data_IF_553270744581
#
_entry.id   IF_553270744581
#
_cell.length_a   1.000
_cell.length_b   1.000
_cell.length_c   1.000
_cell.angle_alpha   90.00
_cell.angle_beta   90.00
_cell.angle_gamma   90.00
#
_symmetry.space_group_name_H-M   'P 1'
#
loop_
_entity.id
_entity.type
_entity.pdbx_description
1 polymer ?
#
# COMPACT_ATOMS: atom_id res chain seq x y z
N UNK A 1 -55.99 12.66 -13.12
CA UNK A 1 -56.54 11.81 -14.39
C UNK A 1 -57.15 10.79 -14.33
N UNK A 2 -58.24 9.94 -13.93
CA UNK A 2 -59.11 9.34 -13.27
C UNK A 2 -58.38 7.69 -14.03
N UNK A 3 -58.51 6.75 -13.69
CA UNK A 3 -58.08 5.29 -13.93
C UNK A 3 -59.04 5.46 -15.31
N UNK A 4 -58.31 5.02 -16.40
CA UNK A 4 -58.95 4.61 -17.43
C UNK A 4 -60.43 3.14 -17.23
N UNK A 5 -61.49 3.42 -17.19
CA UNK A 5 -62.67 2.14 -16.68
C UNK A 5 -62.38 0.92 -17.81
N UNK A 6 -61.72 -0.02 -16.90
CA UNK A 6 -61.75 -1.50 -17.61
C UNK A 6 -62.95 -2.04 -18.07
N UNK A 7 -63.18 -2.03 -19.07
CA UNK A 7 -64.20 -3.13 -20.10
C UNK A 7 -64.44 -4.35 -19.22
N UNK A 8 -65.67 -4.68 -18.21
CA UNK A 8 -65.67 -5.96 -17.65
C UNK A 8 -65.36 -7.31 -18.89
N UNK A 9 -65.26 -8.15 -18.28
CA UNK A 9 -64.44 -9.35 -19.14
C UNK A 9 -65.46 -10.50 -19.85
N UNK A 10 -66.98 -10.23 -18.99
CA UNK A 10 -67.72 -11.26 -19.49
C UNK A 10 -68.49 -10.11 -21.58
N UNK A 11 -68.01 -8.89 -20.95
CA UNK A 11 -68.32 -7.76 -22.46
C UNK A 11 -67.85 -8.18 -23.89
N UNK A 12 -65.84 -8.21 -23.05
CA UNK A 12 -65.05 -8.13 -23.84
C UNK A 12 -65.21 -9.92 -24.61
N UNK A 13 -65.61 -10.99 -23.95
CA UNK A 13 -65.23 -12.09 -24.69
C UNK A 13 -67.39 -12.55 -25.51
N UNK A 14 -68.26 -11.67 -25.26
CA UNK A 14 -69.22 -11.24 -26.18
C UNK A 14 -69.46 -10.69 -27.45
N UNK A 15 -68.22 -9.64 -27.20
CA UNK A 15 -68.04 -8.81 -28.40
C UNK A 15 -67.32 -9.52 -29.15
N UNK A 16 -65.99 -10.05 -29.13
CA UNK A 16 -64.86 -10.97 -29.95
C UNK A 16 -65.49 -12.45 -30.57
N UNK A 17 -66.67 -12.82 -29.38
CA UNK A 17 -67.84 -14.24 -30.30
C UNK A 17 -68.73 -13.48 -31.11
N UNK A 18 -68.89 -12.45 -31.02
CA UNK A 18 -69.91 -11.70 -32.16
C UNK A 18 -69.37 -11.36 -33.21
N UNK A 19 -67.99 -10.86 -32.99
CA UNK A 19 -67.45 -10.45 -34.12
C UNK A 19 -66.45 -11.55 -35.00
N UNK A 20 -66.31 -13.11 -34.58
CA UNK A 20 -66.04 -13.77 -35.35
C UNK A 20 -66.64 -14.48 -35.65
N UNK A 21 -67.80 -15.02 -35.41
CA UNK A 21 -69.10 -15.29 -35.56
C UNK A 21 -70.06 -14.77 -36.95
N UNK A 22 -70.22 -13.18 -36.75
CA UNK A 22 -71.14 -12.39 -37.62
C UNK A 22 -69.83 -12.05 -38.87
N UNK A 23 -70.53 -11.97 -40.13
CA UNK A 23 -69.86 -11.53 -41.27
C UNK A 23 -70.08 -9.33 -41.23
N UNK A 24 -70.12 -8.85 -40.22
CA UNK A 24 -70.45 -7.48 -39.77
C UNK A 24 -69.39 -7.07 -39.74
N UNK A 25 -68.74 -5.79 -40.27
CA UNK A 25 -68.01 -4.77 -39.93
C UNK A 25 -67.38 -3.93 -38.55
N UNK A 26 -66.81 -4.98 -37.76
CA UNK A 26 -65.96 -4.65 -36.43
C UNK A 26 -66.75 -2.78 -36.30
N UNK A 27 -66.80 -1.99 -36.97
CA UNK A 27 -66.73 -0.53 -36.91
C UNK A 27 -68.43 -0.79 -36.01
N UNK A 28 -69.42 -1.33 -37.50
CA UNK A 28 -70.76 -1.41 -36.54
C UNK A 28 -71.23 -2.12 -35.29
N UNK A 29 -70.04 -3.44 -34.96
CA UNK A 29 -70.64 -4.18 -33.90
C UNK A 29 -70.06 -3.11 -32.86
N UNK A 30 -68.86 -2.40 -32.99
CA UNK A 30 -68.76 -1.98 -31.75
C UNK A 30 -69.48 -0.64 -31.74
N UNK A 31 -69.90 0.00 -32.50
CA UNK A 31 -71.19 0.79 -32.37
C UNK A 31 -72.19 0.24 -31.19
N UNK A 32 -72.85 -1.30 -31.93
CA UNK A 32 -74.01 -1.44 -31.12
C UNK A 32 -73.86 -1.67 -29.71
N UNK A 33 -72.44 -1.82 -29.55
CA UNK A 33 -71.99 -2.49 -27.74
C UNK A 33 -71.16 -0.97 -27.07
N UNK A 34 -71.03 -0.16 -27.82
CA UNK A 34 -71.06 1.49 -27.22
C UNK A 34 -69.13 0.77 -27.05
N UNK A 35 -68.21 0.24 -27.33
CA UNK A 35 -67.01 0.12 -27.57
C UNK A 35 -66.39 0.93 -28.41
N UNK A 36 -65.00 1.23 -28.12
CA UNK A 36 -64.28 2.14 -29.04
C UNK A 36 -63.75 1.10 -29.92
N UNK A 37 -63.65 1.02 -31.57
CA UNK A 37 -63.31 0.57 -32.15
C UNK A 37 -62.41 -0.26 -32.43
N UNK A 38 -60.95 0.68 -32.27
CA UNK A 38 -59.65 -0.17 -32.41
C UNK A 38 -59.62 -1.04 -31.15
N UNK A 39 -60.18 -0.87 -29.88
CA UNK A 39 -60.52 -1.74 -28.97
C UNK A 39 -60.71 -3.18 -28.69
N UNK A 40 -61.92 -3.35 -29.69
CA UNK A 40 -62.58 -4.65 -30.15
C UNK A 40 -61.69 -4.71 -31.18
N UNK A 41 -61.00 -4.17 -32.48
CA UNK A 41 -60.21 -4.40 -33.12
C UNK A 41 -58.89 -5.43 -32.95
N UNK A 42 -58.36 -5.29 -31.52
CA UNK A 42 -57.14 -5.54 -31.11
C UNK A 42 -57.54 -6.66 -30.11
N UNK A 43 -58.80 -6.53 -29.38
CA UNK A 43 -59.34 -8.05 -29.12
C UNK A 43 -59.69 -9.23 -30.10
N UNK A 44 -60.16 -8.95 -31.14
CA UNK A 44 -60.71 -9.54 -32.49
C UNK A 44 -59.27 -10.34 -33.22
N UNK A 45 -58.01 -9.30 -33.07
CA UNK A 45 -56.64 -9.53 -33.06
C UNK A 45 -55.88 -10.65 -32.53
N UNK A 46 -56.63 -10.67 -30.90
CA UNK A 46 -55.66 -11.37 -30.33
C UNK A 46 -56.47 -12.66 -30.01
N UNK A 47 -57.78 -13.08 -30.46
CA UNK A 47 -58.81 -14.09 -30.38
C UNK A 47 -58.32 -14.79 -31.88
N UNK A 48 -57.89 -14.26 -32.86
CA UNK A 48 -57.51 -14.52 -34.13
C UNK A 48 -56.42 -15.03 -33.73
N UNK A 49 -55.40 -14.74 -33.00
CA UNK A 49 -54.14 -15.28 -33.16
C UNK A 49 -53.83 -16.42 -32.02
N UNK A 50 -55.30 -16.33 -30.83
CA UNK A 50 -55.27 -17.19 -29.67
C UNK A 50 -55.74 -18.85 -30.64
N UNK A 51 -56.64 -18.69 -31.78
CA UNK A 51 -57.24 -19.82 -32.44
C UNK A 51 -56.11 -20.40 -33.38
N UNK A 52 -55.33 -19.93 -33.73
CA UNK A 52 -54.18 -20.36 -34.37
C UNK A 52 -54.23 -19.58 -35.99
N UNK A 53 -54.89 -18.86 -36.31
CA UNK A 53 -55.60 -18.27 -37.57
C UNK A 53 -54.35 -16.88 -37.95
N UNK A 54 -53.80 -16.51 -37.02
CA UNK A 54 -52.64 -15.37 -37.25
C UNK A 54 -51.21 -15.76 -36.34
N UNK A 55 -50.15 -16.46 -36.89
CA UNK A 55 -48.68 -16.64 -36.46
C UNK A 55 -47.78 -15.90 -36.22
N UNK A 56 -48.61 -14.13 -36.59
CA UNK A 56 -47.71 -13.08 -36.59
C UNK A 56 -47.95 -12.51 -35.06
N UNK A 57 -48.98 -12.95 -34.09
CA UNK A 57 -49.28 -12.61 -33.17
C UNK A 57 -48.66 -13.58 -31.71
N UNK A 58 -48.37 -13.67 -30.84
CA UNK A 58 -48.05 -14.28 -29.88
C UNK A 58 -49.34 -14.86 -29.03
N UNK A 59 -49.92 -16.09 -28.65
CA UNK A 59 -51.40 -16.25 -28.29
C UNK A 59 -50.90 -15.86 -26.80
N UNK A 60 -52.52 -15.16 -26.07
CA UNK A 60 -52.40 -14.84 -24.94
C UNK A 60 -51.47 -15.69 -23.62
N UNK A 61 -51.73 -17.03 -23.91
CA UNK A 61 -50.63 -18.01 -22.61
C UNK A 61 -49.66 -17.26 -22.92
N UNK A 62 -48.89 -17.89 -24.19
CA UNK A 62 -47.32 -17.01 -24.38
C UNK A 62 -47.31 -16.18 -24.12
N UNK A 63 -48.09 -15.13 -24.20
CA UNK A 63 -47.73 -14.10 -23.68
C UNK A 63 -47.49 -13.27 -22.12
N UNK A 64 -48.48 -13.96 -21.41
CA UNK A 64 -48.65 -14.45 -19.98
C UNK A 64 -46.90 -14.81 -19.55
N UNK A 65 -46.72 -16.20 -19.90
CA UNK A 65 -45.53 -16.76 -20.03
C UNK A 65 -44.17 -16.60 -20.39
N UNK A 66 -44.46 -15.50 -21.46
CA UNK A 66 -42.98 -14.59 -21.58
C UNK A 66 -42.66 -13.31 -20.76
N UNK A 67 -43.60 -12.81 -20.06
CA UNK A 67 -44.10 -11.74 -18.80
C UNK A 67 -43.52 -12.36 -17.50
N UNK A 68 -43.97 -13.88 -17.33
CA UNK A 68 -43.57 -14.57 -16.02
C UNK A 68 -42.19 -14.81 -16.07
N UNK A 69 -40.98 -15.35 -17.52
CA UNK A 69 -40.54 -15.46 -17.42
C UNK A 69 -39.03 -14.32 -17.24
N UNK A 70 -39.53 -13.08 -17.84
CA UNK A 70 -38.67 -11.66 -18.13
C UNK A 70 -38.73 -11.62 -16.50
N UNK A 71 -39.79 -11.39 -15.80
CA UNK A 71 -39.49 -11.09 -14.56
C UNK A 71 -38.67 -12.52 -13.39
N UNK A 72 -38.80 -13.94 -13.55
CA UNK A 72 -38.09 -14.47 -13.20
C UNK A 72 -36.69 -14.27 -13.63
N UNK A 73 -35.99 -14.34 -14.89
CA UNK A 73 -35.01 -13.48 -15.69
C UNK A 73 -33.89 -12.99 -14.24
N UNK A 74 -35.21 -11.52 -14.59
CA UNK A 74 -34.84 -10.26 -13.82
C UNK A 74 -34.47 -10.37 -12.30
N UNK A 75 -35.39 -11.29 -11.79
CA UNK A 75 -34.82 -11.53 -10.06
C UNK A 75 -33.63 -12.92 -10.15
N UNK A 76 -33.27 -13.55 -11.14
CA UNK A 76 -32.42 -14.39 -11.18
C UNK A 76 -31.03 -13.54 -11.62
N UNK A 77 -31.43 -12.82 -12.24
CA UNK A 77 -29.84 -11.83 -12.74
C UNK A 77 -29.45 -11.03 -11.53
N UNK A 78 -30.42 -10.20 -11.22
CA UNK A 78 -30.48 -9.78 -9.47
C UNK A 78 -29.64 -10.41 -8.68
N UNK A 79 -30.13 -12.12 -8.03
CA UNK A 79 -29.50 -12.82 -7.50
C UNK A 79 -27.68 -13.00 -7.56
N UNK A 80 -27.79 -13.47 -9.01
CA UNK A 80 -26.24 -13.32 -9.60
C UNK A 80 -25.45 -12.77 -9.82
N UNK A 81 -25.48 -10.98 -9.59
CA UNK A 81 -24.99 -9.98 -9.47
C UNK A 81 -24.64 -10.07 -7.96
N UNK A 82 -25.79 -9.98 -6.93
CA UNK A 82 -25.36 -10.25 -5.70
C UNK A 82 -24.22 -11.38 -5.06
N UNK A 83 -24.44 -12.90 -5.64
CA UNK A 83 -23.62 -13.95 -5.35
C UNK A 83 -21.94 -13.66 -5.94
N UNK A 84 -21.89 -13.02 -7.39
CA UNK A 84 -20.89 -12.61 -8.15
C UNK A 84 -20.32 -11.27 -7.00
N UNK A 85 -20.90 -10.83 -6.67
CA UNK A 85 -20.47 -9.83 -5.27
C UNK A 85 -20.06 -10.11 -4.39
N UNK A 86 -20.61 -10.91 -3.84
CA UNK A 86 -20.43 -11.58 -2.42
C UNK A 86 -18.99 -12.52 -2.74
N UNK A 87 -19.04 -13.24 -4.38
CA UNK A 87 -18.05 -14.22 -4.20
C UNK A 87 -16.22 -13.48 -4.70
N UNK A 88 -16.41 -12.04 -4.86
CA UNK A 88 -15.37 -10.99 -5.99
C UNK A 88 -15.20 -10.64 -4.31
N UNK A 89 -15.78 -10.29 -2.99
CA UNK A 89 -15.31 -10.37 -1.92
C UNK A 89 -15.13 -11.13 -1.39
N UNK A 90 -14.81 -12.65 -1.39
CA UNK A 90 -14.66 -13.65 -0.39
C UNK A 90 -13.14 -14.07 -1.47
N UNK A 91 -13.10 -13.86 -2.83
CA UNK A 91 -11.53 -13.81 -3.45
C UNK A 91 -11.01 -12.83 -3.21
N UNK A 92 -11.26 -11.60 -2.83
CA UNK A 92 -10.35 -10.66 -1.97
C UNK A 92 -9.64 -11.32 -0.96
N UNK A 93 -9.87 -12.20 -0.31
CA UNK A 93 -10.04 -12.59 1.24
C UNK A 93 -8.92 -13.76 0.84
N UNK A 94 -8.48 -14.65 0.09
CA UNK A 94 -7.35 -15.55 -0.40
C UNK A 94 -5.73 -15.33 0.11
N UNK A 95 -6.01 -14.18 0.68
CA UNK A 95 -4.36 -13.39 1.54
C UNK A 95 -4.40 -12.78 2.48
N UNK A 96 -5.64 -12.06 3.49
CA UNK A 96 -5.73 -11.47 3.97
C UNK A 96 -6.23 -12.12 5.66
N UNK A 97 -5.69 -12.01 7.16
CA UNK A 97 -6.04 -12.18 7.92
C UNK A 97 -7.79 -12.03 8.41
N UNK A 98 -8.66 -12.71 8.51
CA UNK A 98 -10.11 -12.19 9.00
C UNK A 98 -10.42 -10.68 9.70
N UNK A 99 -9.06 -10.22 10.47
CA UNK A 99 -9.59 -9.09 11.57
C UNK A 99 -9.18 -7.95 10.61
N UNK A 100 -9.53 -7.64 9.19
CA UNK A 100 -8.98 -6.61 8.67
C UNK A 100 -9.76 -6.66 7.18
N UNK A 101 -11.55 -7.30 6.95
CA UNK A 101 -12.33 -6.66 6.33
C UNK A 101 -11.67 -5.32 5.78
N UNK A 102 -11.58 -4.76 4.43
CA UNK A 102 -11.40 -3.89 4.11
C UNK A 102 -13.17 -3.55 3.72
N UNK A 103 -14.19 -3.17 4.58
CA UNK A 103 -16.04 -2.58 4.49
C UNK A 103 -15.50 -1.59 3.06
N UNK A 104 -14.68 -0.72 2.74
CA UNK A 104 -14.47 -0.35 1.31
C UNK A 104 -14.82 -1.18 0.24
N UNK A 105 -14.38 -2.39 0.10
CA UNK A 105 -15.35 -3.07 -0.77
C UNK A 105 -16.63 -3.51 -1.05
N UNK A 106 -17.72 -2.92 0.54
CA UNK A 106 -18.91 -3.77 0.62
C UNK A 106 -19.18 -2.81 0.00
N UNK A 107 -18.82 -1.33 0.00
CA UNK A 107 -19.63 -0.04 -1.14
C UNK A 107 -19.44 -0.39 -2.29
N UNK A 108 -18.30 -1.08 -2.82
CA UNK A 108 -17.43 -0.12 -4.47
C UNK A 108 -18.42 -1.96 -5.00
N UNK A 109 -19.56 -2.96 -4.63
CA UNK A 109 -19.36 -4.06 -5.33
C UNK A 109 -21.22 -3.95 -6.04
N UNK A 110 -22.23 -3.38 -5.59
CA UNK A 110 -23.17 -3.06 -6.14
C UNK A 110 -23.60 -1.50 -6.48
N UNK A 111 -24.45 -1.58 -7.57
CA UNK A 111 -25.37 -0.37 -8.15
C UNK A 111 -26.73 -0.79 -7.04
N UNK A 112 -27.07 -1.91 -6.46
CA UNK A 112 -28.11 -2.18 -5.91
C UNK A 112 -27.78 -1.51 -3.78
N UNK A 113 -26.93 -1.15 -3.57
CA UNK A 113 -26.31 -0.70 -2.30
C UNK A 113 -26.02 -2.05 -1.60
N UNK A 114 -26.06 -1.58 0.14
CA UNK A 114 -25.45 -2.44 0.48
C UNK A 114 -26.06 -3.94 1.41
N UNK A 115 -27.58 -2.90 1.38
CA UNK A 115 -28.43 -4.16 2.51
C UNK A 115 -28.16 -5.40 1.69
N UNK A 116 -28.59 -5.45 -0.03
CA UNK A 116 -28.54 -6.65 -0.50
C UNK A 116 -27.22 -7.74 -0.01
N UNK A 117 -26.03 -6.91 -0.04
CA UNK A 117 -25.29 -7.89 0.43
C UNK A 117 -24.48 -8.28 1.78
N UNK A 118 -25.52 -6.85 3.06
CA UNK A 118 -25.41 -7.52 4.03
C UNK A 118 -26.51 -8.78 4.16
N UNK A 119 -27.55 -8.84 3.85
CA UNK A 119 -28.06 -10.06 4.14
C UNK A 119 -28.01 -11.59 3.29
N UNK A 120 -27.08 -11.37 2.16
CA UNK A 120 -26.00 -12.59 2.02
C UNK A 120 -25.01 -13.00 2.88
N UNK A 121 -24.80 -12.11 3.32
CA UNK A 121 -23.33 -12.09 4.52
C UNK A 121 -24.15 -12.58 5.59
N UNK A 122 -25.49 -12.45 6.19
CA UNK A 122 -26.45 -12.47 7.13
C UNK A 122 -25.45 -11.10 8.47
N UNK A 123 -25.26 -10.27 7.63
CA UNK A 123 -24.61 -8.97 8.46
C UNK A 123 -26.37 -7.95 8.96
N UNK A 124 -26.33 -7.71 10.24
CA UNK A 124 -27.19 -6.75 10.02
C UNK A 124 -26.60 -5.14 9.19
N UNK A 125 -27.54 -4.50 8.62
CA UNK A 125 -27.09 -3.25 7.84
C UNK A 125 -27.14 -2.17 8.83
N UNK A 126 -27.30 -2.09 10.28
CA UNK A 126 -27.17 -1.31 10.82
C UNK A 126 -25.79 -0.95 11.05
N UNK A 127 -24.94 -2.03 11.63
CA UNK A 127 -23.58 -2.11 12.05
C UNK A 127 -22.46 -1.97 10.32
N UNK A 128 -23.16 -1.82 9.42
CA UNK A 128 -22.55 -1.41 8.32
C UNK A 128 -22.40 0.41 8.44
N UNK A 129 -23.58 0.85 8.90
CA UNK A 129 -23.19 2.84 8.79
C UNK A 129 -22.94 2.94 10.12
N UNK A 130 -23.52 2.51 11.79
CA UNK A 130 -22.58 2.55 12.82
C UNK A 130 -20.72 2.18 12.29
N UNK A 131 -20.18 1.78 11.90
CA UNK A 131 -18.53 1.28 11.07
C UNK A 131 -18.90 2.42 10.32
N UNK A 132 -19.17 3.18 9.49
CA UNK A 132 -18.83 3.69 8.31
C UNK A 132 -18.80 5.21 9.38
N UNK A 133 -19.82 5.47 9.98
CA UNK A 133 -19.77 6.49 10.84
C UNK A 133 -18.90 6.69 12.18
N UNK A 134 -18.32 5.53 12.45
CA UNK A 134 -17.60 5.61 13.43
C UNK A 134 -15.95 6.62 13.31
N UNK A 135 -15.76 7.13 14.43
CA UNK A 135 -14.67 8.12 14.70
C UNK A 135 -13.24 6.91 14.52
N UNK A 136 -11.92 7.41 13.76
CA UNK A 136 -10.95 6.90 14.17
C UNK A 136 -10.68 6.13 15.67
N UNK A 137 -9.92 4.87 15.98
CA UNK A 137 -9.94 4.91 17.42
C UNK A 137 -8.94 5.38 18.24
N UNK A 138 -8.53 5.66 19.29
CA UNK A 138 -7.80 5.97 19.91
C UNK A 138 -6.28 5.61 19.24
N UNK A 139 -6.08 4.24 18.47
CA UNK A 139 -4.88 3.65 18.39
C UNK A 139 -4.74 3.67 17.23
N UNK A 140 -5.62 4.55 16.12
CA UNK A 140 -5.89 4.76 14.40
C UNK A 140 -4.89 6.35 14.49
N UNK A 141 -5.68 7.59 15.59
CA UNK A 141 -5.39 8.17 15.61
C UNK A 141 -3.65 8.47 16.01
N UNK A 142 -3.74 7.77 17.28
CA UNK A 142 -1.55 7.35 17.61
C UNK A 142 -0.60 7.34 16.05
N UNK A 143 -1.51 6.31 15.73
CA UNK A 143 -0.47 5.45 14.65
C UNK A 143 -0.43 6.72 13.61
N UNK A 144 -1.69 7.39 13.49
CA UNK A 144 -1.62 8.54 12.46
C UNK A 144 -0.59 9.53 12.56
N UNK A 145 -0.33 10.16 14.13
CA UNK A 145 0.71 11.06 14.37
C UNK A 145 1.79 10.50 14.23
N UNK A 146 1.99 9.13 14.74
CA UNK A 146 3.63 8.45 14.46
C UNK A 146 4.13 8.40 13.36
N UNK A 147 3.47 7.86 11.86
CA UNK A 147 4.00 7.55 10.60
C UNK A 147 4.63 9.26 10.48
N UNK A 148 3.69 9.94 10.18
CA UNK A 148 4.15 11.62 10.14
C UNK A 148 5.63 11.25 10.83
N UNK A 149 6.02 11.37 12.80
CA UNK A 149 7.27 11.37 13.05
C UNK A 149 8.29 10.31 11.92
N UNK A 150 7.31 9.36 11.51
CA UNK A 150 8.72 8.25 11.68
C UNK A 150 8.80 8.46 10.10
N UNK A 151 8.10 9.26 9.57
CA UNK A 151 8.40 9.97 7.84
C UNK A 151 9.44 10.66 7.67
N UNK A 152 9.59 11.86 8.96
CA UNK A 152 10.25 12.95 9.19
C UNK A 152 11.87 12.27 9.62
N UNK A 153 12.29 11.45 10.53
CA UNK A 153 12.83 10.36 10.81
C UNK A 153 13.43 9.73 9.79
N UNK A 154 12.91 9.04 8.88
CA UNK A 154 13.10 8.64 7.92
C UNK A 154 13.72 9.19 6.55
N UNK A 155 12.90 10.47 6.21
CA UNK A 155 13.73 11.68 5.12
C UNK A 155 14.75 11.79 5.77
N UNK A 156 14.92 12.86 6.98
CA UNK A 156 16.47 13.01 7.82
C UNK A 156 17.31 12.19 8.05
N UNK A 157 16.74 10.99 7.62
CA UNK A 157 18.00 9.94 7.90
C UNK A 157 18.43 9.33 6.85
N UNK A 158 18.16 10.09 5.47
CA UNK A 158 18.55 9.88 4.04
C UNK A 158 17.67 8.75 3.67
N UNK A 159 16.42 8.13 3.80
CA UNK A 159 15.87 6.76 3.70
C UNK A 159 16.19 5.88 4.29
N UNK A 160 17.64 5.81 5.13
CA UNK A 160 18.83 4.75 5.91
C UNK A 160 18.42 3.62 6.68
N UNK A 161 17.09 4.65 7.28
CA UNK A 161 16.67 4.24 8.82
C UNK A 161 15.61 3.31 8.77
N UNK A 162 15.55 1.95 8.61
CA UNK A 162 14.95 1.15 9.11
C UNK A 162 13.84 0.32 9.96
N UNK A 163 12.98 0.12 10.53
CA UNK A 163 12.07 -0.32 11.78
C UNK A 163 13.58 -0.72 12.97
N UNK A 164 14.64 -1.11 12.94
CA UNK A 164 15.54 -1.24 14.03
C UNK A 164 15.92 0.32 14.67
N UNK A 165 16.34 1.19 13.56
CA UNK A 165 17.30 2.55 13.91
C UNK A 165 15.80 3.66 14.35
N UNK A 166 14.91 3.62 13.30
CA UNK A 166 14.13 4.28 13.60
C UNK A 166 13.35 4.83 15.24
N UNK A 167 12.92 3.65 15.87
CA UNK A 167 12.12 3.68 17.09
C UNK A 167 13.37 4.06 18.34
N UNK A 168 15.25 4.23 17.99
CA UNK A 168 15.76 4.73 18.86
C UNK A 168 15.86 6.11 18.58
N UNK A 169 16.04 6.28 17.04
CA UNK A 169 15.86 7.98 16.98
C UNK A 169 14.56 8.94 17.69
N UNK A 170 13.34 7.92 17.46
CA UNK A 170 11.64 8.78 18.09
C UNK A 170 12.23 8.70 19.50
N UNK A 171 12.84 7.78 20.26
CA UNK A 171 12.92 7.49 21.73
C UNK A 171 14.01 8.62 22.36
N UNK A 172 14.89 8.97 21.40
CA UNK A 172 16.06 10.23 21.56
C UNK A 172 15.37 11.49 21.64
N UNK A 173 14.18 11.71 20.56
CA UNK A 173 12.91 12.97 20.73
C UNK A 173 11.79 12.90 21.53
N UNK A 174 11.90 11.35 22.61
CA UNK A 174 11.11 11.71 23.79
C UNK A 174 10.19 10.82 23.31
N UNK A 175 9.82 10.16 22.15
CA UNK A 175 8.59 9.19 21.98
C UNK A 175 9.02 7.92 22.24
N UNK A 176 8.24 7.14 23.08
CA UNK A 176 8.37 5.89 23.19
C UNK A 176 7.48 5.24 22.40
N UNK A 177 8.12 4.22 21.39
CA UNK A 177 7.49 3.20 20.66
C UNK A 177 8.39 2.05 20.76
N UNK A 178 7.53 1.01 20.64
CA UNK A 178 7.79 -0.60 20.35
C UNK A 178 8.34 -0.51 18.83
N UNK A 179 9.47 -1.23 18.73
CA UNK A 179 10.28 -1.95 17.42
C UNK A 179 9.03 -2.10 16.80
N UNK A 180 8.14 -3.59 16.89
CA UNK A 180 6.86 -4.17 16.31
C UNK A 180 6.25 -3.03 15.76
N UNK A 181 5.61 -2.07 16.33
CA UNK A 181 4.85 -0.83 16.29
C UNK A 181 5.04 -0.19 14.50
N UNK A 182 6.91 0.51 14.90
CA UNK A 182 7.20 1.25 13.85
C UNK A 182 7.85 0.15 12.15
N UNK A 183 7.74 -1.10 12.52
CA UNK A 183 7.99 -2.06 11.81
C UNK A 183 6.27 -2.17 10.89
N UNK A 184 5.77 -2.33 11.98
CA UNK A 184 4.09 -2.36 11.02
C UNK A 184 3.62 -0.69 10.69
N UNK A 185 4.15 -0.12 10.65
CA UNK A 185 3.58 1.07 10.61
C UNK A 185 4.36 1.65 8.88
N UNK A 186 5.75 1.26 8.90
CA UNK A 186 6.97 1.44 7.73
C UNK A 186 6.38 0.33 6.50
N UNK A 187 5.97 -0.66 6.86
CA UNK A 187 5.48 -1.54 5.94
C UNK A 187 4.16 -1.05 5.40
N UNK A 188 3.28 -0.95 6.35
CA UNK A 188 1.96 -0.43 5.48
C UNK A 188 2.28 1.32 5.16
N UNK A 189 2.94 1.63 4.93
CA UNK A 189 3.13 2.59 4.03
C UNK A 189 4.51 2.92 2.51
N UNK A 190 4.94 2.13 2.75
CA UNK A 190 5.90 1.51 2.01
C UNK A 190 7.31 1.85 2.53
N UNK A 191 7.45 2.45 3.80
CA UNK A 191 9.18 2.65 4.05
C UNK A 191 9.46 1.75 4.13
N UNK A 192 10.85 1.78 3.70
CA UNK A 192 12.14 0.72 4.09
C UNK A 192 13.45 1.30 3.74
N UNK A 193 14.21 0.65 5.35
CA UNK A 193 15.41 0.89 5.83
C UNK A 193 16.24 0.44 4.53
N UNK A 194 17.03 0.90 4.26
CA UNK A 194 18.23 0.31 3.22
C UNK A 194 18.87 -1.43 4.09
N UNK A 195 18.75 -2.03 3.22
CA UNK A 195 19.44 -3.73 3.65
C UNK A 195 20.44 -3.87 2.47
N UNK A 196 21.93 -4.30 2.99
CA UNK A 196 23.12 -4.62 2.83
C UNK A 196 22.87 -5.72 1.90
N UNK A 197 23.10 -5.56 0.26
CA UNK A 197 22.95 -6.78 -0.68
C UNK A 197 24.43 -7.47 -0.25
N UNK A 198 24.39 -8.74 -0.26
CA UNK A 198 25.45 -9.82 -0.46
C UNK A 198 26.69 -9.00 -1.65
N UNK A 199 28.26 -9.49 -1.20
CA UNK A 199 29.16 -8.62 -1.30
C UNK A 199 29.45 -9.72 -2.65
N UNK A 200 29.79 -9.58 -4.05
CA UNK A 200 30.54 -10.19 -4.73
C UNK A 200 32.02 -9.71 -5.18
N UNK A 201 32.44 -10.82 -4.94
CA UNK A 201 33.99 -10.83 -4.75
C UNK A 201 34.81 -10.43 -6.16
N UNK A 202 35.58 -9.49 -6.68
CA UNK A 202 35.58 -9.10 -7.57
C UNK A 202 37.00 -9.04 -8.45
N UNK A 203 38.42 -9.70 -6.94
CA UNK A 203 39.40 -9.40 -7.51
C UNK A 203 40.26 -10.47 -7.14
N UNK A 204 41.63 -11.06 -7.86
CA UNK A 204 42.39 -11.96 -8.04
C UNK A 204 43.32 -11.73 -7.95
N UNK A 205 44.59 -11.96 -7.00
CA UNK A 205 45.85 -11.59 -6.56
C UNK A 205 46.92 -11.14 -7.90
N UNK A 206 47.42 -10.40 -7.38
CA UNK A 206 48.52 -9.59 -8.53
C UNK A 206 50.33 -10.11 -7.61
N UNK A 207 51.26 -10.30 -8.55
CA UNK A 207 52.20 -10.18 -7.48
C UNK A 207 53.26 -9.24 -6.91
N UNK A 208 53.74 -9.67 -6.38
CA UNK A 208 54.74 -8.86 -5.10
C UNK A 208 55.50 -6.91 -5.24
N UNK A 209 54.88 -6.19 -4.30
CA UNK A 209 55.62 -5.10 -4.28
C UNK A 209 56.17 -4.86 -2.79
N UNK A 210 57.35 -4.47 -2.00
CA UNK A 210 57.84 -4.12 -1.39
C UNK A 210 56.58 -3.26 -0.24
N UNK A 211 56.43 -3.55 0.66
CA UNK A 211 55.23 -3.11 1.48
C UNK A 211 55.63 -2.67 3.00
N UNK A 212 54.85 -1.73 3.47
CA UNK A 212 54.84 -1.48 4.93
C UNK A 212 54.16 -2.91 5.65
N UNK A 213 54.70 -2.81 7.08
CA UNK A 213 54.01 -3.77 7.78
C UNK A 213 52.52 -4.03 8.25
N UNK A 214 52.14 -4.55 8.50
CA UNK A 214 50.56 -4.51 9.26
C UNK A 214 51.31 -5.21 10.78
N UNK A 215 50.74 -3.40 11.30
CA UNK A 215 51.13 -3.09 12.73
C UNK A 215 50.10 -2.97 13.18
N UNK A 216 48.33 -3.33 12.64
CA UNK A 216 47.12 -3.84 13.27
C UNK A 216 47.00 -5.26 13.69
N UNK A 217 47.47 -5.98 12.41
CA UNK A 217 47.14 -7.68 12.96
C UNK A 217 45.77 -7.82 13.14
N UNK A 218 45.45 -7.31 11.95
CA UNK A 218 43.82 -7.50 11.91
C UNK A 218 42.95 -6.78 13.05
N UNK A 219 43.26 -6.15 13.98
CA UNK A 219 42.56 -6.00 15.18
C UNK A 219 41.84 -4.50 14.59
N UNK A 220 41.15 -4.12 13.60
CA UNK A 220 40.29 -3.00 13.07
C UNK A 220 39.26 -2.71 14.30
N UNK A 221 39.19 -2.87 15.12
CA UNK A 221 38.68 -2.31 16.26
C UNK A 221 39.45 -1.13 17.49
N UNK A 222 39.16 -0.45 17.79
CA UNK A 222 39.92 0.67 18.31
C UNK A 222 38.81 0.89 19.36
N UNK A 223 40.01 0.81 20.74
CA UNK A 223 39.21 0.86 22.57
C UNK A 223 39.44 2.65 23.03
N UNK A 224 39.16 3.07 22.08
CA UNK A 224 39.51 5.09 22.30
C UNK A 224 39.10 5.73 20.82
N UNK A 225 38.92 6.77 20.65
CA UNK A 225 39.04 7.50 19.65
C UNK A 225 40.43 7.80 19.24
N UNK A 226 40.42 8.25 17.55
CA UNK A 226 41.73 8.52 17.32
C UNK A 226 43.23 7.89 17.44
N UNK A 227 42.74 6.15 17.77
CA UNK A 227 43.85 5.47 18.33
C UNK A 227 44.09 4.59 16.23
N UNK A 228 43.27 4.73 15.51
CA UNK A 228 43.49 4.15 14.44
C UNK A 228 42.20 4.51 13.38
N UNK A 229 43.28 4.65 12.09
CA UNK A 229 42.34 6.04 11.32
C UNK A 229 42.68 5.17 10.03
N UNK A 230 41.40 4.32 9.18
CA UNK A 230 41.32 3.75 7.96
C UNK A 230 41.01 4.64 7.02
N UNK A 231 42.43 4.31 5.53
CA UNK A 231 42.37 5.27 4.75
C UNK A 231 42.38 4.37 3.35
N UNK A 232 41.99 4.94 2.51
CA UNK A 232 41.43 3.94 1.03
C UNK A 232 42.53 5.38 -0.17
N UNK A 233 43.88 5.45 0.22
CA UNK A 233 43.90 6.55 -1.04
C UNK A 233 45.64 6.03 -0.70
N UNK A 234 45.97 5.70 -1.47
CA UNK A 234 47.63 5.17 -2.22
C UNK A 234 48.49 6.59 -2.94
N UNK A 235 48.43 7.53 -2.48
CA UNK A 235 49.45 8.40 -3.35
C UNK A 235 50.67 8.94 -2.54
N UNK A 236 51.55 9.00 -3.19
CA UNK A 236 52.81 9.25 -2.91
C UNK A 236 53.12 10.44 -1.93
N UNK A 237 52.51 11.49 -2.21
CA UNK A 237 52.18 12.78 -1.78
C UNK A 237 51.56 12.82 -0.32
N UNK A 238 49.98 11.53 -0.03
CA UNK A 238 49.63 11.61 1.23
C UNK A 238 50.64 10.92 1.88
N UNK A 239 51.17 9.57 1.52
CA UNK A 239 52.49 8.49 2.54
C UNK A 239 53.58 9.65 2.57
N UNK A 240 53.90 10.47 1.97
CA UNK A 240 55.22 11.26 2.70
C UNK A 240 54.69 12.14 3.68
N UNK A 241 53.40 12.85 3.46
CA UNK A 241 52.66 13.81 4.22
C UNK A 241 52.56 12.96 5.86
N UNK A 242 52.39 11.91 5.58
CA UNK A 242 51.77 10.58 6.47
C UNK A 242 52.68 10.72 7.81
N UNK A 243 54.31 10.70 6.55
CA UNK A 243 55.53 10.39 7.68
C UNK A 243 56.18 11.57 7.62
N UNK A 244 55.85 12.82 8.07
CA UNK A 244 55.73 14.37 8.12
C UNK A 244 55.41 14.52 9.48
N UNK A 245 54.06 14.12 9.79
CA UNK A 245 53.11 13.82 10.62
C UNK A 245 53.29 13.17 12.07
N UNK A 246 54.43 12.13 11.98
CA UNK A 246 54.82 11.52 12.39
C UNK A 246 53.67 10.39 12.73
N UNK A 247 52.55 10.40 11.82
CA UNK A 247 51.95 9.07 11.53
C UNK A 247 51.99 7.53 10.76
N UNK A 248 52.29 6.52 11.84
CA UNK A 248 53.13 5.59 11.38
C UNK A 248 51.68 4.80 10.34
N UNK A 249 52.01 4.62 9.32
CA UNK A 249 51.26 3.76 8.00
C UNK A 249 51.42 2.32 8.61
N UNK A 250 50.20 1.40 8.58
CA UNK A 250 50.41 0.28 8.50
C UNK A 250 49.21 -0.14 7.29
N UNK A 251 49.76 -0.71 6.60
CA UNK A 251 48.90 -1.58 5.47
C UNK A 251 49.47 -3.07 5.29
N UNK A 252 47.88 -3.77 5.26
CA UNK A 252 48.77 -5.25 5.42
C UNK A 252 48.60 -6.07 4.29
N UNK A 253 48.92 -7.48 4.15
CA UNK A 253 49.11 -7.84 2.60
C UNK A 253 48.46 -8.08 1.69
N UNK A 254 48.56 -8.86 0.25
CA UNK A 254 48.42 -8.37 -1.00
C UNK A 254 46.94 -9.39 -1.14
N UNK A 255 46.03 -8.69 -1.78
CA UNK A 255 44.31 -9.07 -1.51
C UNK A 255 44.02 -9.24 -0.11
N UNK A 256 44.69 -8.69 0.42
CA UNK A 256 43.72 -8.67 2.27
C UNK A 256 43.18 -8.19 2.00
N UNK A 257 41.56 -7.66 2.22
CA UNK A 257 40.67 -6.67 2.24
C UNK A 257 40.37 -6.37 3.20
N UNK A 258 40.83 -6.71 4.12
CA UNK A 258 40.64 -6.61 5.60
C UNK A 258 41.25 -5.46 6.07
N UNK A 259 42.67 -4.34 5.77
CA UNK A 259 42.67 -3.37 5.84
C UNK A 259 41.61 -2.34 5.40
N UNK A 260 41.23 -2.73 4.13
CA UNK A 260 40.31 -1.56 2.96
C UNK A 260 39.05 -1.99 3.65
N UNK A 261 38.56 -2.67 4.51
CA UNK A 261 37.39 -3.57 4.77
C UNK A 261 36.08 -2.04 5.32
N UNK A 262 37.34 -0.73 6.58
CA UNK A 262 36.93 -0.87 7.42
C UNK A 262 36.54 0.98 6.44
N UNK A 263 37.77 1.65 5.35
CA UNK A 263 37.29 2.26 4.53
C UNK A 263 36.16 2.04 3.79
N UNK A 264 35.92 1.09 2.77
CA UNK A 264 34.86 0.42 1.88
C UNK A 264 33.41 0.15 2.74
N UNK A 265 33.80 -0.26 3.94
CA UNK A 265 32.17 -0.36 4.88
C UNK A 265 31.73 1.14 4.70
N UNK A 266 32.62 2.27 5.58
CA UNK A 266 31.84 3.82 5.36
C UNK A 266 31.81 4.20 3.80
N UNK A 267 32.66 4.09 2.84
CA UNK A 267 32.19 4.51 1.30
C UNK A 267 31.50 3.60 0.98
N UNK A 268 30.99 2.88 1.31
CA UNK A 268 29.61 1.64 0.56
C UNK A 268 28.39 2.17 1.45
N UNK A 269 28.48 2.71 2.65
CA UNK A 269 27.81 3.49 3.40
C UNK A 269 27.37 4.88 2.70
N UNK A 270 28.37 5.87 2.50
CA UNK A 270 28.32 7.62 1.69
C UNK A 270 27.36 7.39 0.64
N UNK A 271 28.02 5.90 -0.09
CA UNK A 271 27.25 6.02 -1.59
C UNK A 271 26.32 5.52 -1.67
N UNK A 272 25.08 4.56 -0.59
CA UNK A 272 23.75 3.68 -0.50
C UNK A 272 23.06 5.19 0.26
N UNK A 273 23.65 5.78 1.40
CA UNK A 273 22.88 7.18 1.83
C UNK A 273 22.59 8.66 0.69
N UNK A 274 23.86 8.70 0.48
CA UNK A 274 23.98 10.01 -0.26
C UNK A 274 23.58 9.72 -1.91
N UNK A 275 25.06 9.18 -2.30
CA UNK A 275 25.35 9.06 -3.80
C UNK A 275 24.16 8.36 -4.67
N UNK A 276 23.45 7.53 -4.24
CA UNK A 276 22.94 6.68 -5.30
C UNK A 276 21.11 6.76 -4.85
N UNK A 277 21.29 7.87 -3.98
CA UNK A 277 19.62 8.19 -3.72
C UNK A 277 19.40 9.47 -4.60
N UNK A 278 20.00 10.36 -5.02
CA UNK A 278 19.64 11.50 -5.80
C UNK A 278 20.55 11.46 -7.10
N UNK A 279 19.62 11.91 -8.48
CA UNK A 279 20.78 12.00 -9.05
C UNK A 279 21.12 13.78 -9.15
N UNK A 280 22.58 13.55 -9.89
CA UNK A 280 23.84 14.97 -9.56
C UNK A 280 23.97 15.30 -11.13
N UNK A 281 23.70 16.98 -10.73
CA UNK A 281 23.79 17.79 -12.35
C UNK A 281 25.04 18.30 -12.43
N UNK A 282 25.55 18.83 -11.42
CA UNK A 282 27.21 19.31 -11.47
C UNK A 282 27.88 18.60 -10.25
N UNK A 283 29.35 18.79 -10.04
CA UNK A 283 30.18 18.74 -9.12
C UNK A 283 30.16 19.23 -7.75
N UNK A 284 30.01 20.76 -7.99
CA UNK A 284 29.45 21.01 -6.57
C UNK A 284 27.98 21.06 -6.19
N UNK A 285 27.18 20.81 -6.72
CA UNK A 285 26.07 20.14 -5.94
C UNK A 285 26.33 18.81 -5.14
N UNK A 286 27.02 17.76 -5.66
CA UNK A 286 28.23 16.67 -4.80
C UNK A 286 28.88 17.45 -3.63
N UNK A 287 29.81 18.15 -3.63
CA UNK A 287 30.27 18.47 -2.72
C UNK A 287 29.94 19.38 -1.69
N UNK A 288 28.81 20.27 -2.09
CA UNK A 288 28.03 20.94 -1.05
C UNK A 288 27.24 19.68 -0.24
N UNK A 289 26.71 18.49 -1.04
CA UNK A 289 25.97 17.60 -0.15
C UNK A 289 26.53 16.47 0.51
N UNK A 290 27.97 16.41 0.38
CA UNK A 290 29.26 15.58 1.04
C UNK A 290 29.14 16.36 2.09
N UNK A 291 29.43 17.70 2.41
CA UNK A 291 29.80 18.18 3.63
C UNK A 291 28.68 18.56 4.38
N UNK A 292 27.59 18.20 3.80
CA UNK A 292 25.79 18.46 4.52
C UNK A 292 26.17 16.94 5.56
N UNK A 293 26.14 15.82 4.32
CA UNK A 293 25.81 14.34 4.80
C UNK A 293 27.42 14.07 5.52
N UNK A 294 28.91 14.43 5.66
CA UNK A 294 29.75 14.53 6.82
C UNK A 294 29.14 15.62 8.34
N UNK A 295 28.14 16.39 7.73
CA UNK A 295 27.79 16.86 9.28
C UNK A 295 26.49 15.97 9.68
N UNK A 296 26.03 15.73 9.21
CA UNK A 296 24.73 14.87 9.39
C UNK A 296 25.29 13.35 10.39
N UNK A 297 26.29 12.80 9.45
CA UNK A 297 27.23 11.78 10.15
C UNK A 297 27.98 11.80 11.33
N UNK A 298 28.64 12.60 11.38
CA UNK A 298 28.76 13.25 12.63
C UNK A 298 28.06 13.53 14.02
N UNK A 299 27.50 14.40 13.49
CA UNK A 299 26.55 15.06 14.64
C UNK A 299 25.17 14.06 14.74
N UNK A 300 24.38 13.30 14.28
CA UNK A 300 22.69 12.63 14.29
C UNK A 300 22.89 11.71 13.93
N UNK A 301 23.88 11.03 12.72
CA UNK A 301 24.08 9.41 12.22
C UNK A 301 24.19 8.62 13.61
N UNK A 302 23.07 7.18 13.92
CA UNK A 302 23.03 6.82 15.30
C UNK A 302 24.23 5.12 15.06
N UNK A 303 25.44 5.05 15.38
CA UNK A 303 25.95 4.01 15.03
C UNK A 303 25.80 2.56 16.37
N UNK A 304 25.40 1.63 15.44
CA UNK A 304 25.66 0.55 16.55
C UNK A 304 26.50 -0.07 17.26
N UNK A 305 27.88 0.34 16.36
CA UNK A 305 29.49 0.02 17.26
C UNK A 305 29.30 0.76 18.37
N UNK A 306 28.60 1.71 18.51
CA UNK A 306 29.21 3.13 19.66
C UNK A 306 27.61 3.26 20.40
N UNK A 307 26.79 2.43 20.99
CA UNK A 307 26.08 2.32 21.68
C UNK A 307 25.04 3.43 20.75
N UNK A 308 24.79 3.24 19.50
CA UNK A 308 23.31 3.75 19.32
C UNK A 308 23.51 5.44 19.45
N UNK A 309 24.68 5.93 19.52
CA UNK A 309 24.65 7.55 19.29
C UNK A 309 25.92 8.09 18.12
N UNK A 310 25.34 9.69 17.89
CA UNK A 310 26.19 10.08 16.69
C UNK A 310 27.62 9.73 17.48
N UNK A 311 28.86 9.90 16.02
CA UNK A 311 30.49 10.09 16.84
C UNK A 311 30.71 11.09 17.62
N UNK A 312 30.29 12.44 17.40
CA UNK A 312 30.54 13.85 18.09
C UNK A 312 30.46 13.12 19.55
N UNK A 313 29.30 13.20 19.55
CA UNK A 313 28.63 12.49 21.61
C UNK A 313 29.67 11.39 21.99
N UNK A 314 29.75 10.60 21.06
CA UNK A 314 30.84 9.51 21.95
C UNK A 314 32.38 9.99 22.07
N UNK A 315 33.01 10.61 20.92
CA UNK A 315 34.15 11.61 21.26
C UNK A 315 33.67 12.22 22.61
N UNK A 316 32.79 13.18 22.52
CA UNK A 316 32.94 14.28 24.00
C UNK A 316 32.97 13.61 24.88
N UNK A 317 32.18 11.99 25.18
CA UNK A 317 31.99 11.83 26.47
C UNK A 317 33.18 11.20 26.91
N UNK A 318 33.78 10.67 26.10
CA UNK A 318 35.38 9.95 26.07
C UNK A 318 36.38 11.05 26.46
N UNK A 319 36.62 12.68 25.83
CA UNK A 319 36.79 13.33 26.24
C UNK A 319 36.64 13.89 27.20
N UNK A 320 35.47 13.97 27.77
CA UNK A 320 34.59 14.46 28.89
C UNK A 320 36.00 13.49 30.16
N UNK A 321 35.23 12.20 30.03
CA UNK A 321 35.61 11.06 31.30
C UNK A 321 37.29 11.32 31.84
N UNK A 322 38.39 11.61 30.65
CA UNK A 322 39.82 11.41 30.77
C UNK A 322 39.94 13.08 31.63
N UNK A 323 39.42 13.94 31.07
CA UNK A 323 38.98 15.42 31.56
C UNK A 323 38.77 15.81 33.30
N UNK A 324 37.89 14.65 33.57
CA UNK A 324 37.70 14.70 35.05
C UNK A 324 38.41 14.48 35.57
N UNK A 325 38.73 15.41 36.70
CA UNK A 325 39.79 15.55 37.40
C UNK A 325 39.41 14.59 38.53
N UNK A 326 40.46 13.35 39.11
CA UNK A 326 39.88 12.61 39.79
C UNK A 326 39.27 13.61 41.73
N UNK A 327 38.09 13.02 41.92
CA UNK A 327 37.32 13.59 42.71
C UNK A 327 38.48 13.81 44.23
N UNK A 328 38.61 15.49 44.51
CA UNK A 328 39.69 15.79 45.50
C UNK A 328 39.46 15.20 46.72
N UNK A 329 39.95 14.02 46.97
CA UNK A 329 39.64 12.90 48.80
C UNK A 329 39.90 14.08 49.57
N UNK A 330 38.61 13.97 50.04
CA UNK A 330 38.30 15.42 51.54
C UNK A 330 39.46 14.24 52.49
N UNK A 331 40.44 15.17 53.00
CA UNK A 331 41.43 14.81 54.02
C UNK A 331 40.90 14.55 55.20
#
# INVERSE_FOLDING_TARGET
MSAPRKYPQELRDRAVRLAMESDRPIAQIAADLGIHREALRIWVRQAQADAGQRSEQLTTVEREELKRLRKENNELKRANEILKAASALFAAELGQPRTKWSWWSITCVTASGPVPVCRVLDLCPGTYYDRKRRPPSARAQRDAVLIEQISDVHQASYGTYGAYRVPKQLRRQGVQVARCTVERLMRAHGLQGVHRRDRQRTTTPGETASRPPDLVNRRFTADRPDQLWPADITSLRYTTRLTDLGVVASVGSVADSHDNAMAESLNATFKTELIHRRSWRTRDQVEYAIVEWVGWYNHRRLHTAIGDVPPVEYEMAYYRSINTPAPTGAR
#
